data_IF_033203505807
#
_entry.id   IF_033203505807
#
_cell.length_a   1.000
_cell.length_b   1.000
_cell.length_c   1.000
_cell.angle_alpha   90.00
_cell.angle_beta   90.00
_cell.angle_gamma   90.00
#
_symmetry.space_group_name_H-M   'P 1'
#
loop_
_entity.id
_entity.type
_entity.pdbx_description
1 polymer ?
#
# COMPACT_ATOMS: atom_id res chain seq x y z
N UNK A 1 14.27 -13.82 -5.49
CA UNK A 1 13.39 -13.98 -3.80
C UNK A 1 11.75 -13.80 -4.74
N UNK A 2 10.94 -14.89 -4.29
CA UNK A 2 9.33 -14.15 -5.06
C UNK A 2 9.03 -13.23 -4.18
N UNK A 3 8.09 -12.28 -5.03
CA UNK A 3 7.30 -11.23 -4.76
C UNK A 3 6.33 -11.69 -4.52
N UNK A 4 5.27 -11.39 -3.37
CA UNK A 4 4.02 -11.72 -2.43
C UNK A 4 3.48 -10.51 -2.75
N UNK A 5 2.25 -10.12 -3.73
CA UNK A 5 1.70 -9.00 -3.84
C UNK A 5 0.23 -8.70 -2.66
N UNK A 6 -0.35 -8.45 -1.69
CA UNK A 6 -1.28 -8.27 -1.10
C UNK A 6 -2.32 -7.02 -1.95
N UNK A 7 -3.11 -7.54 -2.12
CA UNK A 7 -3.74 -6.05 -3.02
C UNK A 7 -5.37 -5.76 -2.79
N UNK A 8 -6.01 -4.46 -2.39
CA UNK A 8 -7.88 -4.48 -2.27
C UNK A 8 -8.16 -4.85 -3.59
N UNK A 9 -9.35 -5.12 -3.63
CA UNK A 9 -10.38 -5.32 -4.76
C UNK A 9 -11.10 -4.25 -5.53
N UNK A 10 -10.21 -3.52 -5.51
CA UNK A 10 -10.82 -2.28 -6.25
C UNK A 10 -10.86 -2.51 -8.05
N UNK A 11 -12.07 -1.99 -8.51
CA UNK A 11 -12.59 -2.30 -10.08
C UNK A 11 -11.34 -2.83 -10.80
N UNK A 12 -10.33 -1.50 -11.05
CA UNK A 12 -9.47 -1.27 -11.73
C UNK A 12 -8.59 -2.34 -11.49
N UNK A 13 -8.44 -2.88 -10.14
CA UNK A 13 -7.27 -3.66 -10.23
C UNK A 13 -7.90 -5.58 -11.06
N UNK A 14 -9.09 -5.68 -10.61
CA UNK A 14 -9.36 -7.21 -11.46
C UNK A 14 -9.55 -6.96 -12.97
N UNK A 15 -9.39 -5.57 -14.30
CA UNK A 15 -9.32 -5.68 -15.34
C UNK A 15 -8.26 -7.10 -15.99
N UNK A 16 -9.22 -7.67 -17.02
CA UNK A 16 -8.52 -8.84 -17.51
C UNK A 16 -7.13 -8.76 -17.46
N UNK A 17 -6.09 -7.52 -18.40
CA UNK A 17 -4.94 -7.07 -18.69
C UNK A 17 -4.04 -7.41 -17.45
N UNK A 18 -4.30 -7.43 -16.10
CA UNK A 18 -3.75 -7.57 -15.17
C UNK A 18 -3.51 -8.92 -14.40
N UNK A 19 -5.14 -9.55 -14.62
CA UNK A 19 -4.81 -11.19 -14.41
C UNK A 19 -4.47 -12.17 -15.13
N UNK A 20 -4.35 -11.81 -16.52
CA UNK A 20 -3.44 -11.91 -17.52
C UNK A 20 -1.69 -12.04 -17.19
N UNK A 21 -1.49 -10.95 -16.82
CA UNK A 21 -0.02 -10.30 -16.16
C UNK A 21 0.00 -11.57 -15.14
N UNK A 22 -0.52 -11.90 -13.98
CA UNK A 22 -0.35 -12.55 -13.04
C UNK A 22 -0.27 -13.72 -13.10
N UNK A 23 -0.96 -14.38 -13.96
CA UNK A 23 -1.31 -15.63 -14.25
C UNK A 23 0.30 -16.59 -15.37
N UNK A 24 0.72 -15.09 -16.20
CA UNK A 24 1.92 -15.33 -17.08
C UNK A 24 2.99 -15.29 -15.87
N UNK A 25 3.08 -14.33 -14.51
CA UNK A 25 4.36 -14.38 -13.81
C UNK A 25 4.52 -15.47 -12.44
N UNK A 26 3.32 -16.38 -12.03
CA UNK A 26 3.41 -17.05 -11.32
C UNK A 26 5.00 -17.90 -10.68
N UNK A 27 5.73 -17.93 -11.77
CA UNK A 27 7.32 -18.05 -11.38
C UNK A 27 8.04 -17.51 -9.73
N UNK A 28 7.45 -16.03 -10.33
CA UNK A 28 8.38 -15.12 -9.15
C UNK A 28 7.05 -13.89 -8.66
N UNK A 29 5.87 -14.27 -8.66
CA UNK A 29 4.63 -13.55 -8.28
C UNK A 29 3.78 -14.04 -8.14
N UNK A 30 3.08 -13.88 -6.29
CA UNK A 30 2.07 -14.66 -5.95
C UNK A 30 1.22 -13.40 -5.45
N UNK A 31 0.21 -13.81 -5.99
CA UNK A 31 -0.53 -12.75 -5.63
C UNK A 31 -2.01 -13.03 -4.57
N UNK A 32 -2.39 -12.41 -3.97
CA UNK A 32 -3.16 -12.30 -2.65
C UNK A 32 -4.52 -11.32 -3.21
N UNK A 33 -5.37 -11.40 -3.42
CA UNK A 33 -6.95 -10.30 -3.56
C UNK A 33 -7.26 -10.32 -1.87
N UNK A 34 -7.43 -9.00 -1.86
CA UNK A 34 -8.12 -9.32 -0.48
C UNK A 34 -9.73 -9.18 -0.21
N UNK A 35 -10.71 -9.43 0.55
CA UNK A 35 -12.12 -8.97 0.30
C UNK A 35 -12.56 -7.76 0.28
N UNK A 36 -13.26 -7.79 -0.78
CA UNK A 36 -14.52 -6.14 -0.88
C UNK A 36 -14.64 -5.97 0.67
N UNK A 37 -14.80 -4.41 0.22
CA UNK A 37 -14.87 -3.75 2.06
C UNK A 37 -13.90 -4.22 3.41
N UNK A 38 -12.67 -4.56 2.99
CA UNK A 38 -11.24 -5.43 4.03
C UNK A 38 -10.86 -3.97 4.13
N UNK A 39 -10.95 -2.94 4.44
CA UNK A 39 -9.45 -1.73 4.38
C UNK A 39 -8.75 -1.98 6.23
N UNK A 40 -9.41 -2.50 7.10
CA UNK A 40 -8.40 -3.63 8.74
C UNK A 40 -7.35 -4.13 7.94
N UNK A 41 -7.63 -5.47 6.77
CA UNK A 41 -6.93 -5.88 5.89
C UNK A 41 -5.80 -5.52 5.16
N UNK A 42 -5.93 -4.09 4.74
CA UNK A 42 -4.92 -3.77 3.97
C UNK A 42 -3.98 -2.51 4.65
N UNK A 43 -2.33 -3.11 4.48
CA UNK A 43 -1.36 -2.40 5.60
C UNK A 43 -1.41 -1.18 4.70
N UNK A 44 -1.60 -0.84 3.67
CA UNK A 44 -1.48 0.45 3.13
C UNK A 44 -2.18 1.66 3.94
N UNK A 45 -3.46 1.24 4.34
CA UNK A 45 -4.07 1.76 4.92
C UNK A 45 -3.88 2.88 6.53
N UNK A 46 -3.09 1.92 6.89
CA UNK A 46 -1.80 2.34 7.90
C UNK A 46 -0.78 3.52 7.46
N UNK A 47 -0.04 3.18 6.14
CA UNK A 47 0.43 4.41 5.76
C UNK A 47 0.15 5.13 5.33
N UNK A 48 -1.56 5.14 4.49
CA UNK A 48 -1.94 6.47 4.50
C UNK A 48 -2.35 7.45 5.55
N UNK A 49 -3.32 6.72 6.72
CA UNK A 49 -3.27 7.46 8.20
C UNK A 49 -2.34 8.20 8.63
N UNK A 50 -0.95 7.89 8.65
CA UNK A 50 0.48 8.41 9.12
C UNK A 50 0.36 9.64 7.85
N UNK A 51 0.15 9.52 6.76
CA UNK A 51 0.06 10.33 5.57
C UNK A 51 -0.47 11.59 5.54
N UNK A 52 -1.80 11.37 5.97
CA UNK A 52 -2.58 12.29 6.21
C UNK A 52 -2.63 13.48 7.72
N UNK A 53 -2.33 12.30 8.85
CA UNK A 53 -1.99 13.07 10.29
C UNK A 53 -1.08 14.14 9.93
N UNK A 54 -0.03 13.86 8.75
CA UNK A 54 1.13 14.78 8.78
C UNK A 54 1.16 16.10 7.89
N UNK A 55 -0.24 15.47 6.89
CA UNK A 55 -0.51 16.59 6.11
C UNK A 55 -1.68 17.67 6.34
N UNK A 56 -2.77 17.03 7.38
CA UNK A 56 -3.92 16.63 7.41
C UNK A 56 -4.47 18.86 7.36
N UNK A 57 -3.33 19.46 7.90
CA UNK A 57 -3.69 20.87 8.19
C UNK A 57 -2.50 21.25 7.10
N UNK A 58 -2.19 20.96 6.12
CA UNK A 58 -1.56 21.58 5.17
C UNK A 58 -2.21 22.77 4.30
N UNK A 59 -2.05 23.68 4.71
CA UNK A 59 -2.62 24.95 4.37
C UNK A 59 -2.01 25.37 2.84
N UNK A 60 -1.89 24.00 1.81
CA UNK A 60 -1.89 24.23 0.30
C UNK A 60 -2.39 25.54 -0.41
N UNK A 61 -1.47 26.09 -1.48
CA UNK A 61 -2.21 26.94 -2.40
C UNK A 61 -2.29 26.20 -3.79
N UNK A 62 -1.85 24.65 -3.62
CA UNK A 62 -1.52 24.23 -5.19
C UNK A 62 -1.76 22.42 -5.04
N UNK A 63 -2.24 21.76 -5.97
CA UNK A 63 -2.18 20.29 -5.90
C UNK A 63 -0.59 20.03 -5.65
N UNK A 64 0.71 20.98 -6.37
CA UNK A 64 1.95 20.65 -6.43
C UNK A 64 2.32 20.33 -5.00
N UNK A 65 1.69 21.40 -3.82
CA UNK A 65 2.26 21.20 -2.87
C UNK A 65 1.85 20.46 -2.15
N UNK A 66 0.63 20.09 -2.14
CA UNK A 66 -0.03 18.54 -1.84
C UNK A 66 0.96 17.39 -2.35
N UNK A 67 1.24 17.49 -3.38
CA UNK A 67 2.30 15.89 -3.96
C UNK A 67 3.50 16.15 -3.47
N UNK A 68 4.25 17.20 -3.37
CA UNK A 68 4.99 17.52 -2.98
C UNK A 68 5.44 16.80 -0.97
N UNK A 69 4.29 17.59 -0.35
CA UNK A 69 3.55 17.09 0.93
C UNK A 69 4.09 15.47 1.15
N UNK A 70 3.13 15.05 -0.08
CA UNK A 70 2.92 13.42 -0.02
C UNK A 70 4.25 12.76 -0.17
N UNK A 71 4.82 12.70 -0.84
CA UNK A 71 6.15 12.16 -1.66
C UNK A 71 7.47 12.73 -0.70
N UNK A 72 7.12 13.82 0.15
CA UNK A 72 8.44 13.87 1.25
C UNK A 72 7.85 12.92 2.44
N UNK A 73 6.46 12.51 2.94
CA UNK A 73 6.06 11.99 3.93
C UNK A 73 6.31 10.40 3.54
N UNK A 74 6.42 10.15 2.29
CA UNK A 74 6.64 8.84 2.14
C UNK A 74 7.74 8.45 2.09
N UNK A 75 9.09 9.30 1.48
CA UNK A 75 10.30 8.84 1.20
C UNK A 75 10.62 8.90 2.96
N UNK A 76 10.17 9.35 4.08
CA UNK A 76 10.43 10.03 5.23
C UNK A 76 10.08 8.06 6.01
N UNK A 77 8.96 7.86 5.46
CA UNK A 77 8.13 6.10 6.15
C UNK A 77 9.29 4.97 5.09
N UNK A 78 9.94 5.43 4.28
CA UNK A 78 10.66 4.48 3.47
C UNK A 78 11.76 4.07 4.26
N UNK A 79 12.44 5.30 4.99
CA UNK A 79 13.43 4.90 6.00
C UNK A 79 13.28 4.32 6.92
N UNK A 80 12.14 4.44 7.44
CA UNK A 80 11.53 3.58 9.17
C UNK A 80 10.68 2.49 8.89
N UNK A 81 11.49 1.28 8.49
CA UNK A 81 11.30 -0.05 8.58
C UNK A 81 10.50 -0.21 9.77
N UNK A 82 10.43 -0.33 11.12
CA UNK A 82 9.89 -0.50 12.14
C UNK A 82 8.45 0.07 11.95
N UNK A 83 7.97 1.18 11.71
CA UNK A 83 7.01 1.65 10.99
C UNK A 83 5.80 1.03 10.02
N UNK A 84 6.54 0.40 9.05
CA UNK A 84 6.14 -0.04 7.91
C UNK A 84 5.31 -1.44 7.96
N UNK A 85 6.43 -2.14 9.14
CA UNK A 85 6.06 -3.47 9.80
C UNK A 85 5.06 -3.23 10.78
N UNK A 86 4.93 -2.32 11.37
CA UNK A 86 3.95 -1.77 12.58
C UNK A 86 2.97 -1.36 11.65
N UNK A 87 2.48 -1.33 10.61
CA UNK A 87 1.46 -0.92 9.60
C UNK A 87 0.97 -2.49 9.43
N UNK A 88 2.03 -3.29 8.95
CA UNK A 88 1.77 -5.12 8.72
C UNK A 88 1.41 -5.58 9.65
N UNK A 89 1.92 -5.20 10.56
CA UNK A 89 1.22 -6.19 12.28
C UNK A 89 -0.29 -5.60 12.27
N UNK A 90 -0.58 -4.50 12.24
CA UNK A 90 -1.50 -3.59 12.68
C UNK A 90 -3.20 -4.63 11.90
N UNK A 91 -2.66 -5.29 10.39
CA UNK A 91 -3.72 -5.77 9.74
C UNK A 91 -3.60 -7.55 10.21
N UNK A 92 -3.00 -8.07 11.10
CA UNK A 92 -2.66 -9.52 11.62
C UNK A 92 -1.70 -10.35 10.62
N UNK A 93 -1.06 -9.71 9.81
CA UNK A 93 -0.32 -10.06 8.53
C UNK A 93 1.28 -10.13 9.36
N UNK A 94 2.23 -11.11 9.50
CA UNK A 94 3.28 -11.42 9.45
C UNK A 94 4.38 -11.72 7.88
N UNK A 95 5.30 -11.21 8.18
CA UNK A 95 6.75 -11.75 7.59
C UNK A 95 7.22 -12.66 8.34
N UNK A 96 6.99 -14.17 7.91
CA UNK A 96 7.49 -15.28 8.54
C UNK A 96 9.22 -15.34 7.72
N UNK A 97 10.04 -15.49 8.26
CA UNK A 97 10.99 -16.20 7.47
C UNK A 97 10.68 -18.00 7.17
#
# INVERSE_FOLDING_TARGET
>A
MPIVLVWDNLRTHLVAPLREFFETNVDWLTVFQLPTYAPDLNPQEGIWSLVKRDIGNLAAADLGQVTRAVKRKLKMLQYRPEIIDGCLAGTGLTLSE
#
